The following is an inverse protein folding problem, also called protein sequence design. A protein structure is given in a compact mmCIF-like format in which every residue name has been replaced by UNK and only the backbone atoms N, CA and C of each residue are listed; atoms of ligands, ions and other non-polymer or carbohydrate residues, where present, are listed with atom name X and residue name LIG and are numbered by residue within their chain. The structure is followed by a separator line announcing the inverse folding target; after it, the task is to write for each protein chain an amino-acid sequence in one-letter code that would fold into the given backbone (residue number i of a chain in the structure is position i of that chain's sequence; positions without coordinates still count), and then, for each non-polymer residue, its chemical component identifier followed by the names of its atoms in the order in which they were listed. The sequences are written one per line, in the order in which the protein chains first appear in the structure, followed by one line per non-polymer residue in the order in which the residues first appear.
data_IF_176105949081
#
_entry.id   IF_176105949081
#
_cell.length_a   1.000
_cell.length_b   1.000
_cell.length_c   1.000
_cell.angle_alpha   90.00
_cell.angle_beta   90.00
_cell.angle_gamma   90.00
#
_symmetry.space_group_name_H-M   'P 1'
#
loop_
_entity.id
_entity.type
_entity.pdbx_description
1 polymer ?
#
# COMPACT_ATOMS: atom_id res chain seq x y z
N UNK A 1 -5.67 35.52 23.42
CA UNK A 1 -5.12 35.13 22.15
C UNK A 1 -3.78 33.85 22.05
N UNK A 2 -3.38 33.73 23.62
CA UNK A 2 -2.42 32.40 23.82
C UNK A 2 -3.67 31.07 24.19
N UNK A 3 -4.60 31.09 24.48
CA UNK A 3 -5.53 30.05 24.84
C UNK A 3 -6.02 29.65 23.48
N UNK A 4 -6.50 30.79 22.36
CA UNK A 4 -7.08 30.61 21.01
C UNK A 4 -5.78 29.77 20.32
N UNK A 5 -4.78 30.10 20.51
CA UNK A 5 -3.74 29.37 19.73
C UNK A 5 -3.50 27.97 20.34
N UNK A 6 -3.60 27.94 21.46
CA UNK A 6 -2.98 26.64 22.31
C UNK A 6 -4.09 25.64 21.61
N UNK A 7 -5.54 25.88 21.59
CA UNK A 7 -7.18 25.51 21.24
C UNK A 7 -6.71 24.89 19.88
N UNK A 8 -6.41 25.83 19.28
CA UNK A 8 -5.74 25.96 18.12
C UNK A 8 -4.99 24.36 17.11
N UNK A 9 -3.62 24.73 17.86
CA UNK A 9 -2.84 23.41 17.94
C UNK A 9 -3.48 22.38 18.48
N UNK A 10 -4.23 22.28 19.38
CA UNK A 10 -4.62 20.44 20.01
C UNK A 10 -5.79 20.20 18.89
N UNK A 11 -6.61 21.37 18.38
CA UNK A 11 -7.92 20.60 17.26
C UNK A 11 -6.82 20.45 16.06
N UNK A 12 -5.72 21.07 15.20
CA UNK A 12 -4.33 20.61 14.50
C UNK A 12 -4.49 19.27 14.81
N UNK A 13 -3.78 18.77 15.69
CA UNK A 13 -2.76 17.20 16.09
C UNK A 13 -4.63 16.48 16.18
N UNK A 14 -5.66 16.75 16.45
CA UNK A 14 -6.85 16.06 16.22
C UNK A 14 -7.00 15.70 14.86
N UNK A 15 -6.87 16.63 14.03
CA UNK A 15 -7.54 16.88 12.84
C UNK A 15 -6.57 15.84 12.01
N UNK A 16 -4.83 15.86 12.12
CA UNK A 16 -3.59 15.16 11.97
C UNK A 16 -4.12 13.54 11.82
N UNK A 17 -4.63 13.38 13.63
CA UNK A 17 -4.76 11.76 13.41
C UNK A 17 -6.04 11.09 12.88
N UNK A 18 -7.02 12.22 12.69
CA UNK A 18 -8.12 12.05 11.90
C UNK A 18 -7.61 11.69 10.19
N UNK A 19 -6.82 12.46 9.78
CA UNK A 19 -6.34 12.29 8.45
C UNK A 19 -5.80 11.12 8.55
N UNK A 20 -5.15 10.60 9.28
CA UNK A 20 -3.90 9.00 9.01
C UNK A 20 -5.19 8.27 9.35
N UNK A 21 -5.88 7.91 9.98
CA UNK A 21 -7.05 7.13 10.37
C UNK A 21 -7.82 6.69 8.87
N UNK A 22 -8.29 8.52 8.30
CA UNK A 22 -9.29 7.82 7.48
C UNK A 22 -8.92 7.68 6.49
N UNK A 23 -7.06 8.26 6.06
CA UNK A 23 -6.35 7.41 5.06
C UNK A 23 -6.12 5.99 4.81
N UNK A 24 -6.13 5.71 5.93
CA UNK A 24 -5.94 4.27 6.21
C UNK A 24 -7.40 3.21 5.71
N UNK A 25 -8.32 4.02 6.26
CA UNK A 25 -9.53 3.33 6.10
C UNK A 25 -9.75 3.72 4.40
N UNK A 26 -9.46 4.40 3.72
CA UNK A 26 -9.82 4.95 2.20
C UNK A 26 -8.77 3.89 1.43
N UNK A 27 -7.65 3.57 1.78
CA UNK A 27 -6.38 2.83 1.28
C UNK A 27 -7.01 1.04 1.48
N UNK A 28 -7.88 0.91 2.32
CA UNK A 28 -8.66 -0.26 2.68
C UNK A 28 -10.26 -0.61 1.84
N UNK A 29 -10.75 0.80 1.56
CA UNK A 29 -11.85 0.48 1.01
C UNK A 29 -12.31 0.90 -0.18
N UNK A 30 -11.18 2.06 -0.96
CA UNK A 30 -11.60 2.69 -1.95
C UNK A 30 -12.74 2.99 -2.19
N UNK A 31 -13.05 3.85 -1.17
CA UNK A 31 -14.31 4.48 -1.35
C UNK A 31 -14.17 5.98 -1.19
N UNK A 32 -14.90 6.97 -2.60
CA UNK A 32 -15.21 7.94 -2.67
C UNK A 32 -15.25 8.71 -1.60
N UNK A 33 -16.41 8.11 -0.65
CA UNK A 33 -16.67 9.37 0.64
C UNK A 33 -16.09 9.56 1.50
N UNK A 34 -14.87 8.27 1.50
CA UNK A 34 -13.88 8.18 2.17
C UNK A 34 -12.65 10.06 1.82
N UNK A 35 -12.33 9.31 0.61
CA UNK A 35 -11.61 10.46 -0.50
C UNK A 35 -12.13 12.12 -0.23
N UNK A 36 -13.55 11.97 -0.21
CA UNK A 36 -13.77 13.33 -0.14
C UNK A 36 -13.51 13.70 1.78
N UNK A 37 -13.88 13.13 2.31
CA UNK A 37 -13.64 13.76 3.78
C UNK A 37 -12.21 13.36 4.07
N UNK A 38 -11.15 12.90 3.11
CA UNK A 38 -9.55 13.32 3.21
C UNK A 38 -9.70 14.85 2.71
N UNK A 39 -10.28 15.28 1.98
CA UNK A 39 -10.01 16.22 0.98
C UNK A 39 -10.74 17.36 2.06
N UNK A 40 -12.19 17.18 2.41
CA UNK A 40 -12.34 17.98 3.82
C UNK A 40 -11.49 18.64 5.02
N UNK A 41 -10.35 17.35 5.44
CA UNK A 41 -9.64 17.20 6.53
C UNK A 41 -8.75 18.23 5.96
N UNK A 42 -8.49 17.82 4.87
CA UNK A 42 -6.84 18.55 4.42
C UNK A 42 -6.98 20.02 4.21
N UNK A 43 -8.78 20.61 4.04
CA UNK A 43 -8.36 21.77 3.92
C UNK A 43 -9.27 22.72 4.91
N UNK A 44 -9.62 21.52 6.17
CA UNK A 44 -9.70 22.59 7.43
C UNK A 44 -8.22 22.22 8.04
N UNK A 45 -7.37 21.89 7.95
CA UNK A 45 -5.93 21.46 8.15
C UNK A 45 -4.88 23.28 7.57
N UNK A 46 -5.30 22.99 5.87
CA UNK A 46 -5.07 24.14 5.58
C UNK A 46 -5.49 25.53 6.24
N UNK A 47 -7.09 25.74 6.88
CA UNK A 47 -7.43 27.18 7.09
C UNK A 47 -6.16 27.75 8.65
N UNK A 48 -6.40 26.41 9.51
CA UNK A 48 -5.69 26.63 10.81
C UNK A 48 -4.38 27.19 10.61
N UNK A 49 -3.60 26.14 9.43
CA UNK A 49 -1.94 26.89 9.10
C UNK A 49 -2.36 28.28 8.68
N UNK A 50 -3.08 29.00 8.04
CA UNK A 50 -2.90 30.62 7.26
C UNK A 50 -3.83 31.02 8.69
N UNK A 51 -4.11 30.56 9.36
CA UNK A 51 -4.82 31.74 10.50
C UNK A 51 -3.85 31.85 11.50
N UNK A 52 -2.99 30.55 11.85
CA UNK A 52 -1.76 31.03 12.42
C UNK A 52 -0.64 30.46 11.95
N UNK A 53 0.59 31.56 12.60
CA UNK A 53 2.26 31.13 11.77
C UNK A 53 2.85 30.56 12.91
N UNK A 54 2.23 29.17 12.97
CA UNK A 54 2.63 27.96 13.61
C UNK A 54 3.49 26.89 12.83
N UNK A 55 5.22 27.16 13.13
CA UNK A 55 6.15 26.08 12.80
C UNK A 55 5.33 24.30 12.64
N UNK A 56 4.53 23.79 14.11
CA UNK A 56 4.01 23.20 14.27
C UNK A 56 2.88 22.52 13.66
N UNK A 57 2.11 23.46 13.09
CA UNK A 57 0.85 23.46 12.55
C UNK A 57 0.85 22.82 10.96
N UNK A 58 2.15 23.88 10.82
CA UNK A 58 3.29 23.72 8.65
C UNK A 58 3.91 22.30 8.84
N UNK A 59 4.45 21.89 9.88
CA UNK A 59 4.48 19.91 10.00
C UNK A 59 3.30 19.57 9.71
N UNK A 60 2.94 19.44 10.89
CA UNK A 60 1.25 18.23 10.44
C UNK A 60 0.79 18.73 9.21
N UNK A 61 0.50 20.04 8.36
CA UNK A 61 -0.27 20.20 7.17
C UNK A 61 0.51 19.44 5.98
N UNK A 62 1.89 19.43 6.14
CA UNK A 62 2.34 19.41 5.01
C UNK A 62 2.87 17.67 4.58
N UNK A 63 3.03 16.77 5.96
CA UNK A 63 2.96 15.45 6.21
C UNK A 63 1.64 15.10 5.35
N UNK A 64 0.40 15.61 6.19
CA UNK A 64 -0.40 14.95 5.25
C UNK A 64 -0.88 15.70 4.41
N UNK A 65 -0.48 16.59 3.42
CA UNK A 65 -0.84 16.97 2.32
C UNK A 65 -0.11 16.60 1.39
N UNK A 66 1.64 16.15 1.83
CA UNK A 66 1.74 14.94 0.74
C UNK A 66 1.50 13.49 0.75
N UNK A 67 1.74 12.90 2.07
CA UNK A 67 0.67 11.97 2.00
C UNK A 67 -0.47 11.82 0.95
N UNK A 68 -0.96 12.41 1.09
CA UNK A 68 -2.16 12.53 0.31
C UNK A 68 -2.07 13.20 -1.20
N UNK A 69 -1.22 13.56 -1.40
CA UNK A 69 -0.87 13.56 -2.62
C UNK A 69 -0.12 12.32 -3.25
N UNK A 70 0.65 11.72 -2.50
CA UNK A 70 1.15 10.38 -2.83
C UNK A 70 0.51 9.23 -2.81
N UNK A 71 -1.13 8.93 -2.21
CA UNK A 71 -1.96 8.14 -1.89
C UNK A 71 -2.81 8.33 -3.03
N UNK A 72 -3.39 9.55 -3.36
CA UNK A 72 -4.88 9.99 -3.81
C UNK A 72 -4.50 10.47 -5.16
N UNK A 73 -3.45 11.06 -5.45
CA UNK A 73 -3.23 11.40 -7.12
C UNK A 73 -2.75 11.01 -7.78
N UNK A 74 -3.64 10.25 -8.78
CA UNK A 74 -3.15 9.47 -9.74
C UNK A 74 -2.18 9.63 -11.04
N UNK A 75 -2.24 11.33 -11.03
CA UNK A 75 -1.31 11.93 -12.50
C UNK A 75 -0.48 12.01 -11.85
N UNK A 76 0.57 11.27 -12.56
CA UNK A 76 1.91 11.22 -12.38
C UNK A 76 2.62 12.69 -12.58
N UNK A 77 2.26 13.19 -14.10
CA UNK A 77 2.29 14.85 -14.61
C UNK A 77 2.19 15.99 -13.42
N UNK A 78 0.89 15.59 -12.68
CA UNK A 78 0.78 16.61 -12.01
C UNK A 78 1.73 16.28 -10.49
N UNK A 79 2.08 15.21 -10.07
CA UNK A 79 2.89 15.19 -8.76
C UNK A 79 4.17 15.84 -9.51
N UNK A 80 5.09 15.38 -10.76
CA UNK A 80 6.09 15.89 -11.21
C UNK A 80 5.77 17.46 -10.83
N UNK A 81 4.87 17.94 -11.58
CA UNK A 81 4.86 19.87 -11.49
C UNK A 81 4.98 20.11 -10.09
N UNK A 82 4.86 19.53 -9.12
CA UNK A 82 4.90 19.61 -7.48
C UNK A 82 6.78 19.54 -7.29
N UNK A 83 6.99 19.04 -7.45
CA UNK A 83 8.87 18.48 -7.05
C UNK A 83 9.37 19.82 -6.75
N UNK A 84 9.69 20.70 -7.30
CA UNK A 84 10.04 21.95 -6.60
C UNK A 84 10.02 22.20 -5.10
N UNK A 85 8.04 22.07 -5.10
CA UNK A 85 7.33 22.98 -3.73
C UNK A 85 7.38 21.79 -3.08
N UNK A 86 7.51 20.39 -3.43
CA UNK A 86 7.25 19.28 -1.91
C UNK A 86 9.16 19.21 -1.52
N UNK A 87 9.67 19.54 -2.35
CA UNK A 87 11.58 19.73 -1.88
C UNK A 87 11.64 20.81 -0.96
N UNK A 88 11.18 21.94 -1.69
CA UNK A 88 11.14 22.98 -0.51
C UNK A 88 10.62 23.07 0.58
N UNK A 89 9.31 22.26 0.68
CA UNK A 89 8.87 22.46 2.13
C UNK A 89 9.51 20.88 2.90
N UNK A 90 9.61 19.98 2.38
CA UNK A 90 10.67 19.24 3.14
C UNK A 90 11.73 19.64 3.78
N UNK A 91 12.53 20.52 2.86
CA UNK A 91 13.66 20.76 3.21
C UNK A 91 13.63 22.38 4.46
N UNK A 92 12.45 22.92 4.39
CA UNK A 92 12.02 23.72 5.53
C UNK A 92 11.39 23.05 6.53
N UNK A 93 10.76 22.02 7.14
CA UNK A 93 10.63 20.79 7.72
C UNK A 93 11.91 20.53 8.23
N UNK A 94 13.02 20.27 7.91
CA UNK A 94 14.42 19.38 8.37
C UNK A 94 14.95 20.30 8.77
N UNK A 95 14.60 21.78 8.48
CA UNK A 95 15.47 23.58 9.20
C UNK A 95 14.75 23.24 10.59
N UNK A 96 13.71 23.12 10.30
CA UNK A 96 12.54 23.50 11.57
C UNK A 96 12.79 22.76 12.33
N UNK A 97 13.32 20.90 12.24
CA UNK A 97 13.53 20.20 12.98
C UNK A 97 15.43 20.96 14.09
N UNK A 98 15.86 20.82 12.88
CA UNK A 98 17.36 21.28 13.20
C UNK A 98 17.37 22.81 14.13
N UNK A 99 16.44 23.19 13.83
CA UNK A 99 16.48 24.71 14.48
C UNK A 99 15.48 24.09 16.09
N UNK A 100 14.68 22.94 15.88
CA UNK A 100 14.41 22.99 17.11
C UNK A 100 14.56 21.82 17.95
N UNK A 101 15.69 21.50 17.98
CA UNK A 101 16.77 20.06 18.16
C UNK A 101 16.45 19.59 19.75
N UNK A 102 15.82 20.63 20.56
CA UNK A 102 15.55 19.80 21.63
C UNK A 102 13.66 19.55 21.95
N UNK A 103 13.12 19.71 20.98
CA UNK A 103 11.97 19.58 21.02
C UNK A 103 11.45 18.01 20.63
N UNK A 104 11.26 17.19 21.84
CA UNK A 104 10.74 15.86 22.06
C UNK A 104 9.71 15.21 20.50
N UNK A 105 8.77 16.28 20.31
CA UNK A 105 8.19 15.73 18.70
C UNK A 105 8.93 15.77 17.75
N UNK A 106 9.63 16.72 17.30
CA UNK A 106 10.74 17.30 16.48
C UNK A 106 11.25 15.79 15.96
N UNK A 107 12.22 15.20 17.41
CA UNK A 107 13.38 14.02 17.36
C UNK A 107 12.33 12.79 17.49
N UNK A 108 11.22 12.80 17.44
CA UNK A 108 10.04 11.95 17.24
C UNK A 108 9.72 11.47 15.97
N UNK A 109 9.67 12.43 14.95
CA UNK A 109 9.14 12.99 13.72
C UNK A 109 10.43 13.19 11.85
N UNK A 110 11.04 13.21 12.51
CA UNK A 110 12.41 13.61 11.95
C UNK A 110 12.64 12.81 10.89
N UNK A 111 12.69 11.67 11.22
CA UNK A 111 12.95 10.23 9.98
C UNK A 111 11.65 10.81 9.15
N UNK A 112 10.58 11.24 9.22
CA UNK A 112 9.56 11.17 7.76
C UNK A 112 9.91 11.81 6.58
N UNK A 113 10.77 13.41 6.49
CA UNK A 113 11.19 13.75 5.79
C UNK A 113 12.04 12.92 4.76
N UNK A 114 12.87 11.88 4.79
CA UNK A 114 13.26 10.66 4.42
C UNK A 114 11.81 9.75 3.84
N UNK A 115 11.05 9.42 4.30
CA UNK A 115 9.87 8.58 4.33
C UNK A 115 9.14 9.21 3.00
N UNK A 116 8.91 10.24 2.88
CA UNK A 116 7.91 11.53 2.45
C UNK A 116 9.09 11.70 1.28
N UNK A 117 10.21 11.60 0.84
CA UNK A 117 10.89 11.84 0.10
C UNK A 117 11.12 10.53 -0.89
N UNK A 118 11.27 9.37 -0.36
CA UNK A 118 10.84 8.24 -0.62
C UNK A 118 9.84 7.67 -1.54
N UNK A 119 8.52 8.31 -0.55
CA UNK A 119 7.45 8.05 -1.22
C UNK A 119 7.25 8.82 -1.94
N UNK A 120 7.37 10.13 -2.32
CA UNK A 120 7.19 10.99 -3.75
C UNK A 120 8.00 10.45 -5.05
N UNK A 121 9.38 10.24 -4.95
CA UNK A 121 10.15 10.06 -5.82
C UNK A 121 9.85 8.64 -6.25
N UNK A 122 9.32 7.45 -5.42
CA UNK A 122 9.05 6.22 -5.72
C UNK A 122 7.60 6.36 -7.02
N UNK A 123 6.74 7.92 -6.25
CA UNK A 123 5.15 7.97 -7.30
C UNK A 123 5.62 8.52 -8.21
N UNK A 124 7.13 9.30 -8.49
CA UNK A 124 6.93 10.08 -9.49
C UNK A 124 8.06 9.45 -10.84
N UNK A 125 8.57 8.31 -10.19
CA UNK A 125 9.43 7.28 -11.23
C UNK A 125 10.67 7.67 -10.88
N UNK A 126 11.61 8.71 -10.00
CA UNK A 126 12.23 8.99 -10.17
C UNK A 126 12.77 8.20 -9.69
N UNK A 127 13.48 6.70 -9.85
CA UNK A 127 14.30 5.42 -8.85
C UNK A 127 15.50 5.82 -8.03
N UNK A 128 16.41 6.92 -9.23
CA UNK A 128 17.76 7.18 -8.31
C UNK A 128 17.38 7.82 -7.32
N UNK A 129 16.40 9.07 -7.24
CA UNK A 129 16.47 9.85 -5.68
C UNK A 129 15.61 8.78 -4.89
N UNK A 130 14.50 7.74 -5.69
CA UNK A 130 13.95 6.87 -4.64
C UNK A 130 14.97 5.96 -3.47
N UNK A 131 16.32 5.55 -4.53
CA UNK A 131 16.79 4.72 -3.94
C UNK A 131 18.08 5.29 -3.16
N UNK A 132 18.48 6.90 -3.34
CA UNK A 132 19.05 7.73 -2.36
C UNK A 132 18.42 7.56 -0.75
N UNK A 133 16.86 7.91 -0.88
CA UNK A 133 16.38 8.06 0.26
C UNK A 133 16.60 6.70 0.89
N UNK A 134 16.05 5.40 0.15
CA UNK A 134 16.15 3.90 0.83
C UNK A 134 17.31 3.45 1.44
N UNK A 135 18.42 4.35 0.94
CA UNK A 135 19.77 3.88 1.54
C UNK A 135 19.78 4.61 2.98
N UNK A 136 19.46 5.82 2.92
CA UNK A 136 19.12 6.51 4.51
C UNK A 136 18.20 5.96 5.83
N UNK A 137 17.28 5.31 4.81
CA UNK A 137 16.02 4.95 5.54
C UNK A 137 16.28 3.61 6.55
N UNK A 138 17.21 2.92 5.31
CA UNK A 138 17.35 1.61 5.93
C UNK A 138 18.33 1.70 7.54
N UNK A 139 19.12 1.83 7.82
CA UNK A 139 20.06 1.61 8.72
C UNK A 139 19.43 2.28 10.36
N UNK A 140 18.02 3.29 9.87
CA UNK A 140 17.01 4.28 11.05
C UNK A 140 15.93 3.02 11.22
N UNK A 141 15.93 1.99 10.37
CA UNK A 141 14.50 1.24 10.76
C UNK A 141 14.39 0.82 11.87
N UNK A 142 15.40 -0.07 11.94
CA UNK A 142 15.18 -0.86 13.99
C UNK A 142 14.96 0.47 14.48
N UNK A 143 15.23 1.36 14.79
CA UNK A 143 14.84 2.55 15.68
C UNK A 143 13.39 3.43 15.75
N UNK A 144 12.56 3.11 14.36
CA UNK A 144 11.80 3.60 13.67
C UNK A 144 10.98 2.48 14.14
N UNK A 145 10.72 1.32 14.42
CA UNK A 145 9.40 0.20 13.77
C UNK A 145 8.95 -0.08 14.93
N UNK A 146 10.10 0.10 16.06
CA UNK A 146 8.82 -0.40 17.60
C UNK A 146 8.45 0.69 18.13
N UNK A 147 8.43 2.22 17.56
CA UNK A 147 7.74 2.76 18.06
C UNK A 147 6.05 2.97 17.35
N UNK A 148 4.89 2.89 18.07
CA UNK A 148 3.81 2.94 17.83
C UNK A 148 2.94 3.71 16.84
N UNK A 149 3.93 5.27 17.33
CA UNK A 149 3.34 6.14 16.79
C UNK A 149 3.63 6.24 15.19
N UNK A 150 5.06 5.73 14.63
CA UNK A 150 5.46 5.21 13.24
C UNK A 150 5.38 4.09 12.45
N UNK A 151 3.96 3.35 13.07
CA UNK A 151 3.09 2.31 12.57
C UNK A 151 2.66 2.70 11.14
N UNK A 152 1.92 3.66 11.19
CA UNK A 152 1.07 4.48 9.56
C UNK A 152 2.61 4.21 8.85
N UNK A 153 3.85 5.26 8.84
CA UNK A 153 4.45 5.91 8.37
C UNK A 153 5.18 4.20 7.52
N UNK A 154 5.32 3.25 8.86
CA UNK A 154 6.04 2.44 8.55
C UNK A 154 5.48 1.58 7.57
N UNK A 155 4.10 1.20 7.31
CA UNK A 155 3.70 0.46 6.22
C UNK A 155 3.28 1.43 5.02
N UNK A 156 3.07 2.77 4.72
CA UNK A 156 3.31 3.29 3.69
C UNK A 156 4.35 3.11 2.81
N UNK A 157 5.38 3.59 3.78
CA UNK A 157 7.25 3.24 3.17
C UNK A 157 6.87 1.39 2.54
N UNK A 158 6.44 0.35 3.57
CA UNK A 158 6.41 -0.48 2.50
C UNK A 158 5.90 -0.94 1.64
N UNK A 159 4.67 -0.48 1.68
CA UNK A 159 3.72 -0.33 0.29
C UNK A 159 4.78 0.78 -0.89
N UNK A 160 4.73 1.65 -0.45
CA UNK A 160 6.50 2.44 -1.44
C UNK A 160 7.43 1.67 -1.86
N UNK A 161 7.71 0.82 -1.55
CA UNK A 161 9.11 -0.29 -1.54
C UNK A 161 8.17 -1.64 -2.61
N UNK A 162 7.40 -1.89 -2.38
CA UNK A 162 6.33 -2.58 -3.17
C UNK A 162 6.37 -1.84 -4.92
N UNK A 163 6.11 -0.87 -4.79
CA UNK A 163 5.71 0.25 -6.19
C UNK A 163 6.76 0.29 -6.67
N UNK A 164 8.25 0.76 -5.68
CA UNK A 164 9.37 0.48 -6.55
C UNK A 164 9.80 -0.59 -7.10
N UNK A 165 10.00 -2.12 -6.54
CA UNK A 165 10.30 -2.93 -7.07
C UNK A 165 9.35 -3.17 -8.03
N UNK A 166 8.03 -3.26 -8.28
CA UNK A 166 7.36 -3.19 -9.28
C UNK A 166 7.91 -2.52 -10.60
N UNK A 167 8.82 -1.49 -10.37
CA UNK A 167 9.38 -0.91 -11.26
C UNK A 167 11.41 -0.96 -11.75
N UNK A 168 11.57 -1.28 -10.83
CA UNK A 168 13.15 -1.67 -11.14
C UNK A 168 13.12 -3.46 -10.83
N UNK A 169 12.53 -4.57 -10.32
CA UNK A 169 12.67 -5.82 -10.63
C UNK A 169 13.53 -6.90 -9.49
N UNK A 170 13.90 -5.30 -8.35
CA UNK A 170 14.92 -5.46 -7.30
C UNK A 170 14.40 -6.59 -6.52
N UNK A 171 14.25 -7.71 -6.31
CA UNK A 171 13.28 -8.85 -4.85
C UNK A 171 14.79 -8.73 -3.86
N UNK A 172 15.64 -8.75 -3.71
CA UNK A 172 16.42 -8.37 -3.15
C UNK A 172 16.62 -7.29 -2.22
N UNK A 173 15.72 -5.97 -2.88
CA UNK A 173 15.71 -4.70 -2.34
C UNK A 173 13.82 -4.88 -1.44
N UNK A 174 13.84 -5.66 -2.02
CA UNK A 174 12.23 -5.83 -1.59
C UNK A 174 12.14 -6.21 -0.73
N UNK A 175 13.04 -7.43 0.22
CA UNK A 175 13.32 -8.14 0.81
C UNK A 175 14.59 -8.00 2.31
N UNK A 176 15.17 -7.17 1.47
CA UNK A 176 16.20 -7.11 2.52
C UNK A 176 16.32 -6.56 4.16
N UNK A 177 14.92 -5.60 4.12
CA UNK A 177 14.49 -5.49 5.84
C UNK A 177 13.47 -6.48 6.37
N UNK A 178 13.28 -7.07 5.61
CA UNK A 178 12.13 -7.87 6.07
C UNK A 178 12.29 -8.47 7.71
N UNK A 179 13.59 -9.00 7.78
CA UNK A 179 13.81 -10.04 8.97
C UNK A 179 13.92 -8.58 10.06
N UNK A 180 14.37 -7.44 9.72
CA UNK A 180 14.54 -6.05 10.59
C UNK A 180 13.21 -6.12 11.18
N UNK A 181 12.63 -5.83 10.35
CA UNK A 181 10.70 -5.24 10.65
C UNK A 181 10.37 -5.77 11.28
N UNK A 182 10.31 -7.10 11.16
CA UNK A 182 9.56 -8.37 11.56
C UNK A 182 10.14 -9.06 13.14
N UNK A 183 11.35 -8.50 13.52
CA UNK A 183 11.67 -8.30 15.02
C UNK A 183 11.29 -7.22 15.79
N UNK A 184 11.52 -6.20 15.00
CA UNK A 184 10.79 -4.78 15.51
C UNK A 184 9.73 -4.12 15.83
N UNK A 185 9.07 -4.75 14.63
CA UNK A 185 7.24 -4.47 14.50
C UNK A 185 6.32 -5.17 15.38
N UNK A 186 5.31 -4.53 16.17
CA UNK A 186 4.37 -4.98 16.88
C UNK A 186 2.99 -4.60 16.60
N UNK A 187 2.34 -4.86 15.63
CA UNK A 187 1.27 -3.69 15.26
C UNK A 187 -0.07 -4.67 15.90
N UNK A 188 -1.12 -3.83 16.78
CA UNK A 188 -2.21 -4.52 17.01
C UNK A 188 -2.85 -4.40 16.05
N UNK A 189 -3.67 -5.76 16.51
CA UNK A 189 -5.17 -5.96 15.06
C UNK A 189 -6.07 -5.06 15.08
N UNK A 190 -6.14 -3.99 15.92
CA UNK A 190 -6.83 -2.67 15.85
C UNK A 190 -6.74 -1.72 15.53
N UNK A 191 -5.39 -1.59 14.86
CA UNK A 191 -4.74 -0.66 14.16
C UNK A 191 -5.37 -1.39 12.61
N UNK A 192 -6.05 -1.52 12.37
CA UNK A 192 -6.73 -2.18 11.34
C UNK A 192 -5.91 -2.39 9.80
N UNK A 193 -6.35 -0.78 9.64
CA UNK A 193 -5.06 -0.71 8.50
C UNK A 193 -3.68 -1.06 8.38
N UNK A 194 -2.99 -0.58 9.26
CA UNK A 194 -1.28 -1.20 9.93
C UNK A 194 -1.13 -2.89 9.69
N UNK A 195 -2.22 -3.34 10.58
CA UNK A 195 -2.24 -5.19 10.02
C UNK A 195 -2.12 -5.21 8.90
N UNK A 196 -3.32 -4.84 8.27
CA UNK A 196 -3.79 -5.74 7.03
C UNK A 196 -2.28 -4.97 5.83
N UNK A 197 -2.04 -4.24 6.00
CA UNK A 197 -1.13 -3.31 5.13
C UNK A 197 0.29 -4.23 5.14
N UNK A 198 0.34 -4.44 6.51
CA UNK A 198 2.00 -5.33 6.75
C UNK A 198 2.00 -6.49 6.99
N UNK A 199 0.70 -7.46 6.84
CA UNK A 199 0.43 -9.16 6.31
C UNK A 199 0.30 -8.87 4.91
N UNK A 200 0.07 -7.86 4.64
CA UNK A 200 0.09 -7.91 2.21
C UNK A 200 1.18 -7.88 2.16
N UNK A 201 2.08 -6.68 2.36
CA UNK A 201 3.71 -6.67 2.55
C UNK A 201 4.04 -7.77 2.17
N UNK A 202 4.25 -8.38 3.21
CA UNK A 202 4.77 -9.99 4.12
C UNK A 202 4.35 -10.92 2.75
N UNK A 203 3.03 -10.98 2.68
CA UNK A 203 2.59 -11.93 1.54
C UNK A 203 3.15 -11.69 0.55
N UNK A 204 2.99 -10.77 -0.21
CA UNK A 204 3.56 -9.98 -1.19
C UNK A 204 5.72 -10.29 -1.52
N UNK A 205 6.18 -9.63 -0.63
CA UNK A 205 7.34 -10.34 -0.47
C UNK A 205 8.04 -12.19 -0.86
N UNK A 206 6.75 -13.13 0.33
CA UNK A 206 6.90 -14.27 -0.29
C UNK A 206 6.54 -14.58 -1.49
N UNK A 207 5.81 -14.39 -2.10
CA UNK A 207 5.21 -14.49 -3.56
C UNK A 207 6.09 -14.45 -4.36
N UNK A 208 6.92 -12.76 -4.32
CA UNK A 208 8.64 -12.48 -5.09
C UNK A 208 9.29 -13.45 -4.81
N UNK A 209 9.04 -14.16 -3.61
CA UNK A 209 10.77 -14.93 -3.20
C UNK A 209 10.01 -16.01 -3.64
N UNK A 210 9.22 -16.71 -4.70
CA UNK A 210 8.44 -17.68 -5.25
C UNK A 210 7.60 -19.04 -3.67
N UNK A 211 7.61 -18.36 -2.55
CA UNK A 211 7.27 -19.13 -1.56
C UNK A 211 5.79 -18.98 -1.49
N UNK A 212 4.66 -19.07 -2.70
CA UNK A 212 3.82 -19.48 -2.64
C UNK A 212 2.82 -19.80 -1.71
N UNK A 213 3.19 -20.97 -0.82
CA UNK A 213 2.99 -21.52 0.39
C UNK A 213 3.06 -20.86 1.64
N UNK A 214 3.67 -20.09 1.77
CA UNK A 214 3.96 -19.02 2.58
C UNK A 214 3.32 -17.67 2.45
N UNK A 215 2.75 -17.49 1.44
CA UNK A 215 2.28 -16.02 0.79
C UNK A 215 0.76 -16.83 0.73
N UNK A 216 0.13 -17.67 0.34
CA UNK A 216 -0.67 -18.02 0.76
C UNK A 216 -1.25 -18.16 2.42
N UNK A 217 -0.48 -19.02 2.95
CA UNK A 217 -0.87 -19.11 4.56
C UNK A 217 -0.67 -17.61 5.46
N UNK A 218 -0.27 -16.75 4.94
CA UNK A 218 -0.12 -15.20 5.87
C UNK A 218 -1.45 -14.73 5.31
N UNK A 219 -1.80 -14.99 4.11
CA UNK A 219 -2.98 -14.00 3.73
C UNK A 219 -3.82 -15.07 4.54
N UNK A 220 -4.45 -15.99 4.55
CA UNK A 220 -5.24 -17.23 5.28
C UNK A 220 -4.82 -16.62 6.65
N UNK A 221 -4.53 -16.55 6.91
CA UNK A 221 -4.20 -16.31 8.83
C UNK A 221 -4.65 -14.92 9.15
N UNK A 222 -4.40 -13.94 8.17
CA UNK A 222 -4.75 -12.83 8.56
C UNK A 222 -6.05 -12.90 8.16
N UNK A 223 -7.07 -13.20 7.20
CA UNK A 223 -8.53 -13.55 6.87
C UNK A 223 -8.92 -14.31 7.97
N UNK A 224 -8.52 -15.23 9.09
CA UNK A 224 -9.35 -16.06 10.05
C UNK A 224 -9.25 -14.99 11.38
N UNK A 225 -8.13 -14.38 11.25
CA UNK A 225 -7.91 -13.45 12.46
C UNK A 225 -8.75 -12.05 12.51
N UNK A 226 -9.13 -11.54 11.55
CA UNK A 226 -9.88 -9.92 11.23
C UNK A 226 -10.90 -10.60 10.17
N UNK A 227 -12.20 -9.87 10.76
CA UNK A 227 -13.22 -9.82 9.79
C UNK A 227 -13.38 -8.61 8.41
N UNK A 228 -12.71 -9.00 7.53
CA UNK A 228 -12.53 -8.22 6.22
C UNK A 228 -14.18 -7.67 5.86
N UNK A 229 -15.29 -7.70 6.26
CA UNK A 229 -16.26 -7.42 5.94
C UNK A 229 -16.70 -6.04 5.18
N UNK A 230 -16.31 -5.14 6.50
CA UNK A 230 -16.42 -3.47 6.09
C UNK A 230 -15.17 -3.08 4.93
N UNK A 231 -14.04 -4.13 4.75
CA UNK A 231 -13.37 -3.63 3.50
C UNK A 231 -13.18 -4.53 2.20
N UNK A 232 -14.21 -4.61 1.98
CA UNK A 232 -14.49 -5.22 0.67
C UNK A 232 -13.76 -5.30 -0.30
N UNK A 233 -13.30 -4.28 -0.55
CA UNK A 233 -12.60 -4.59 -1.88
C UNK A 233 -11.02 -5.01 -1.29
N UNK A 234 -10.37 -4.58 -0.18
CA UNK A 234 -9.44 -5.56 0.49
C UNK A 234 -9.74 -6.85 0.64
N UNK A 235 -11.00 -7.72 0.98
CA UNK A 235 -10.98 -9.17 1.06
C UNK A 235 -11.23 -9.57 -0.10
N UNK A 236 -11.52 -9.01 -0.93
CA UNK A 236 -11.92 -9.50 -2.48
C UNK A 236 -10.27 -9.70 -2.90
N UNK A 237 -9.12 -8.70 -3.24
CA UNK A 237 -7.95 -8.71 -3.69
C UNK A 237 -7.52 -9.42 -2.43
N UNK A 238 -7.28 -9.60 -1.39
CA UNK A 238 -6.45 -10.97 -0.62
C UNK A 238 -7.27 -12.10 -1.04
N UNK A 239 -8.58 -12.55 -1.45
CA UNK A 239 -8.66 -13.34 -2.18
C UNK A 239 -8.49 -14.15 -3.24
N UNK A 240 -8.69 -13.05 -4.05
CA UNK A 240 -7.86 -13.27 -5.74
C UNK A 240 -6.33 -13.53 -5.65
N UNK A 241 -5.52 -12.53 -4.98
CA UNK A 241 -4.27 -13.50 -4.89
C UNK A 241 -4.23 -14.34 -4.13
N UNK A 242 -4.91 -14.93 -2.91
CA UNK A 242 -4.83 -16.10 -1.92
C UNK A 242 -4.95 -17.32 -3.09
N UNK A 243 -6.15 -16.98 -4.32
CA UNK A 243 -6.71 -18.12 -5.19
C UNK A 243 -5.40 -18.35 -6.20
N UNK A 244 -4.81 -17.33 -6.61
CA UNK A 244 -3.58 -17.25 -7.28
C UNK A 244 -2.97 -18.29 -6.95
N UNK A 245 -2.05 -18.05 -5.54
CA UNK A 245 -1.39 -19.15 -4.86
C UNK A 245 -1.41 -20.32 -4.69
N UNK A 246 -3.30 -20.65 -4.61
CA UNK A 246 -3.25 -21.83 -5.03
C UNK A 246 -3.52 -22.66 -6.16
N UNK A 247 -4.11 -21.88 -7.35
CA UNK A 247 -3.85 -22.45 -8.36
C UNK A 247 -2.35 -22.51 -8.89
N UNK A 248 -1.80 -21.56 -8.58
CA UNK A 248 0.07 -22.18 -8.72
C UNK A 248 0.39 -23.50 -7.86
N UNK A 249 0.20 -23.50 -7.00
CA UNK A 249 -0.06 -24.96 -6.34
C UNK A 249 -0.27 -26.19 -6.71
N UNK A 250 -1.21 -26.01 -7.73
CA UNK A 250 -2.15 -27.22 -8.15
C UNK A 250 -3.05 -27.54 -6.95
N UNK A 251 -3.47 -26.58 -6.03
CA UNK A 251 -4.78 -26.48 -5.13
C UNK A 251 -5.90 -26.19 -5.73
N UNK A 252 -6.71 -26.86 -6.98
CA UNK A 252 -7.53 -26.89 -6.82
C UNK A 252 -8.67 -26.72 -6.67
N UNK A 253 -9.47 -27.41 -5.73
CA UNK A 253 -9.87 -27.37 -4.71
C UNK A 253 -9.97 -25.75 -4.09
N UNK A 254 -9.31 -26.03 -3.17
CA UNK A 254 -8.93 -24.28 -2.17
C UNK A 254 -8.91 -23.39 -3.28
N UNK A 255 -8.10 -23.52 -4.35
CA UNK A 255 -8.93 -22.34 -5.32
C UNK A 255 -10.27 -22.13 -6.11
N UNK A 256 -10.93 -23.37 -6.69
CA UNK A 256 -12.26 -23.46 -6.90
C UNK A 256 -13.08 -22.78 -5.46
N UNK A 257 -12.40 -23.17 -4.23
CA UNK A 257 -13.89 -22.52 -3.25
C UNK A 257 -13.76 -21.24 -2.85
N UNK A 258 -12.15 -20.97 -3.49
CA UNK A 258 -12.14 -18.91 -3.21
C UNK A 258 -12.93 -18.17 -4.46
N UNK A 259 -13.07 -19.03 -5.60
CA UNK A 259 -13.49 -18.81 -6.92
C UNK A 259 -15.30 -18.34 -7.07
N UNK A 260 -16.11 -19.06 -5.97
CA UNK A 260 -17.11 -19.38 -5.94
C UNK A 260 -17.62 -18.35 -5.13
N UNK A 261 -16.69 -18.22 -3.49
CA UNK A 261 -16.64 -17.42 -2.49
C UNK A 261 -17.36 -15.47 -3.28
N UNK A 262 -15.65 -15.42 -4.25
CA UNK A 262 -15.66 -14.10 -5.08
C UNK A 262 -16.65 -13.85 -5.62
N UNK A 263 -17.32 -14.79 -6.39
CA UNK A 263 -18.12 -14.17 -7.54
C UNK A 263 -19.14 -14.07 -6.49
N UNK A 264 -19.83 -15.26 -5.82
CA UNK A 264 -20.75 -14.51 -5.01
C UNK A 264 -21.01 -12.71 -4.50
N UNK A 265 -19.32 -12.62 -3.94
CA UNK A 265 -19.78 -11.46 -3.10
C UNK A 265 -19.60 -9.83 -4.34
N UNK A 266 -19.10 -10.21 -5.38
CA UNK A 266 -18.92 -9.38 -6.63
C UNK A 266 -20.66 -9.44 -7.28
N UNK A 267 -21.12 -10.22 -7.11
CA UNK A 267 -22.22 -10.38 -8.00
C UNK A 267 -23.39 -8.97 -7.66
N UNK A 268 -23.56 -8.63 -6.48
CA UNK A 268 -24.18 -7.15 -6.11
C UNK A 268 -23.41 -5.56 -7.19
N UNK A 269 -22.10 -5.89 -7.08
CA UNK A 269 -21.60 -4.75 -7.85
C UNK A 269 -20.71 -5.17 -8.95
N UNK A 270 -21.36 -6.02 -9.74
CA UNK A 270 -20.12 -6.06 -10.40
C UNK A 270 -20.18 -5.67 -11.69
N UNK A 271 -20.34 -4.44 -11.76
CA UNK A 271 -20.00 -3.48 -13.08
C UNK A 271 -18.31 -2.75 -12.52
N UNK A 272 -18.48 -2.26 -10.90
CA UNK A 272 -17.34 -2.12 -10.37
C UNK A 272 -16.27 -3.09 -10.13
N UNK A 273 -16.94 -4.01 -10.01
CA UNK A 273 -15.45 -5.46 -9.91
C UNK A 273 -15.31 -6.11 -11.34
N UNK A 274 -15.27 -5.19 -12.13
CA UNK A 274 -14.87 -5.86 -13.41
C UNK A 274 -13.23 -6.10 -13.69
N UNK A 275 -12.62 -5.62 -13.11
CA UNK A 275 -10.85 -6.31 -13.03
C UNK A 275 -11.17 -7.47 -12.22
N UNK A 276 -11.74 -7.73 -11.03
CA UNK A 276 -11.68 -8.74 -10.66
C UNK A 276 -12.55 -10.18 -11.38
N UNK A 277 -13.73 -9.85 -11.52
CA UNK A 277 -14.57 -10.84 -12.58
C UNK A 277 -13.76 -11.26 -13.83
N UNK A 278 -12.69 -10.18 -14.58
CA UNK A 278 -11.98 -10.75 -15.78
C UNK A 278 -10.75 -11.85 -14.99
N UNK A 279 -10.36 -11.46 -13.05
CA UNK A 279 -8.80 -12.07 -13.13
C UNK A 279 -9.74 -13.44 -12.16
N UNK A 280 -11.27 -13.56 -12.28
CA UNK A 280 -11.30 -14.78 -11.92
C UNK A 280 -12.31 -15.84 -13.45
N UNK A 281 -12.17 -15.06 -14.26
CA UNK A 281 -12.18 -15.39 -15.64
C UNK A 281 -10.86 -16.61 -16.42
N UNK A 282 -9.74 -15.52 -16.15
CA UNK A 282 -8.31 -16.26 -16.30
C UNK A 282 -8.24 -17.31 -14.69
N UNK A 283 -8.11 -17.35 -13.75
CA UNK A 283 -8.00 -18.32 -12.73
C UNK A 283 -8.93 -19.65 -13.32
N UNK A 284 -10.20 -19.43 -13.81
CA UNK A 284 -11.07 -20.39 -13.89
C UNK A 284 -10.20 -21.50 -15.23
N UNK A 285 -9.89 -20.53 -16.60
CA UNK A 285 -9.40 -20.65 -17.45
C UNK A 285 -7.93 -22.10 -17.54
N UNK A 286 -7.12 -21.34 -15.96
CA UNK A 286 -6.13 -21.75 -15.90
C UNK A 286 -6.29 -23.27 -15.06
N UNK A 287 -7.30 -23.21 -14.61
CA UNK A 287 -8.09 -24.68 -13.84
C UNK A 287 -8.25 -25.73 -14.65
N UNK A 288 -9.14 -25.69 -15.93
CA UNK A 288 -9.57 -25.88 -16.77
C UNK A 288 -8.86 -26.83 -17.24
N UNK A 289 -8.91 -28.27 -16.97
CA UNK A 289 -8.35 -29.36 -18.64
C UNK A 289 -8.42 -28.94 -19.84
N UNK A 290 -7.27 -28.50 -20.63
CA UNK A 290 -7.10 -28.67 -21.77
C UNK A 290 -5.60 -28.54 -22.57
N UNK A 291 -5.70 -28.55 -23.58
CA UNK A 291 -4.24 -28.65 -24.60
C UNK A 291 -3.27 -27.63 -24.12
N UNK A 292 -2.08 -27.86 -23.41
CA UNK A 292 -1.39 -27.07 -22.96
C UNK A 292 -0.54 -26.05 -23.83
N UNK A 293 -0.50 -25.58 -25.17
CA UNK A 293 -0.14 -25.11 -25.81
C UNK A 293 -1.52 -24.27 -26.36
N UNK A 294 -2.80 -24.08 -26.58
CA UNK A 294 -3.97 -23.72 -26.43
C UNK A 294 -4.15 -22.92 -25.13
N UNK A 295 -4.13 -23.80 -23.94
CA UNK A 295 -4.20 -22.99 -22.46
C UNK A 295 -3.93 -21.92 -22.31
N UNK A 296 -2.07 -21.71 -22.44
CA UNK A 296 -1.15 -21.03 -22.30
C UNK A 296 -1.70 -19.61 -23.17
N UNK A 297 -2.12 -20.27 -24.37
CA UNK A 297 -2.34 -18.94 -25.51
C UNK A 297 -3.89 -17.92 -25.07
N UNK A 298 -4.47 -18.65 -24.55
CA UNK A 298 -5.79 -18.42 -23.97
C UNK A 298 -5.66 -17.99 -22.92
N UNK A 299 -4.95 -18.16 -21.59
CA UNK A 299 -4.46 -17.37 -20.25
C UNK A 299 -3.80 -16.34 -20.64
N UNK A 300 -3.05 -15.71 -22.06
CA UNK A 300 -2.16 -14.46 -21.88
C UNK A 300 -2.89 -13.84 -22.70
N UNK A 301 -3.67 -14.55 -23.07
CA UNK A 301 -5.00 -13.32 -23.99
C UNK A 301 -6.07 -12.66 -22.60
N UNK A 302 -6.47 -13.55 -21.83
CA UNK A 302 -6.94 -13.34 -20.44
C UNK A 302 -6.34 -12.63 -19.36
N UNK A 303 -5.12 -12.62 -19.60
CA UNK A 303 -3.86 -12.02 -18.82
C UNK A 303 -4.27 -10.35 -19.49
N UNK A 304 -3.90 -10.34 -20.88
CA UNK A 304 -3.77 -8.96 -21.64
C UNK A 304 -4.98 -7.88 -21.11
N UNK A 305 -6.43 -8.77 -21.16
CA UNK A 305 -7.34 -8.48 -21.03
C UNK A 305 -7.78 -8.02 -19.61
N UNK A 306 -7.23 -8.60 -19.05
CA UNK A 306 -7.34 -8.30 -17.31
C UNK A 306 -6.49 -6.80 -17.24
N UNK A 307 -5.10 -6.77 -17.57
CA UNK A 307 -4.27 -5.75 -17.20
C UNK A 307 -4.37 -4.22 -18.16
N UNK A 308 -5.13 -4.35 -19.26
CA UNK A 308 -5.69 -3.23 -19.67
C UNK A 308 -6.82 -2.85 -18.92
N UNK A 309 -7.98 -3.29 -18.93
CA UNK A 309 -9.30 -3.30 -17.74
C UNK A 309 -8.67 -2.61 -16.56
N UNK A 310 -7.54 -3.29 -15.70
CA UNK A 310 -7.26 -3.23 -14.19
C UNK A 310 -6.44 -2.02 -14.51
N UNK A 311 -7.05 -0.67 -14.23
CA UNK A 311 -6.00 0.78 -14.68
C UNK A 311 -7.00 1.55 -13.42
N UNK A 312 -6.32 2.77 -12.54
CA UNK A 312 -6.95 3.62 -11.82
C UNK A 312 -7.11 3.10 -10.20
N UNK A 313 -7.84 3.97 -9.49
CA UNK A 313 -8.20 3.68 -8.23
C UNK A 313 -8.99 3.07 -7.63
N UNK A 314 -9.67 1.77 -8.47
CA UNK A 314 -9.83 0.43 -8.36
C UNK A 314 -9.28 -0.57 -8.73
N UNK A 315 -8.46 -0.48 -9.43
CA UNK A 315 -7.11 -1.65 -9.99
C UNK A 315 -6.94 -2.39 -8.84
N UNK A 316 -6.85 -3.85 -8.77
CA UNK A 316 -6.96 -4.73 -8.03
C UNK A 316 -5.32 -5.55 -8.56
N UNK A 317 -5.13 -6.10 -7.29
CA UNK A 317 -3.61 -6.45 -7.82
C UNK A 317 -3.02 -5.47 -8.55
N UNK A 318 -2.49 -4.51 -7.90
CA UNK A 318 -2.09 -3.55 -8.52
C UNK A 318 -0.19 -4.04 -8.27
N UNK A 319 0.17 -4.33 -7.47
CA UNK A 319 1.27 -5.43 -7.23
C UNK A 319 1.74 -6.97 -7.85
N UNK A 320 0.80 -6.89 -8.61
CA UNK A 320 0.75 -8.30 -9.52
C UNK A 320 1.87 -8.24 -10.83
N UNK A 321 2.76 -9.09 -11.08
CA UNK A 321 3.29 -9.27 -12.14
C UNK A 321 3.70 -10.72 -12.34
N UNK A 322 3.10 -11.15 -13.53
CA UNK A 322 3.19 -12.42 -14.21
C UNK A 322 3.94 -12.26 -15.15
N UNK A 323 5.17 -12.98 -15.25
CA UNK A 323 6.32 -13.45 -16.33
C UNK A 323 5.82 -14.95 -16.63
N UNK A 324 6.29 -15.04 -18.46
CA UNK A 324 6.09 -16.42 -18.72
C UNK A 324 6.36 -17.46 -18.00
N UNK A 325 7.56 -17.38 -17.23
CA UNK A 325 7.19 -18.44 -16.22
C UNK A 325 6.32 -18.49 -15.48
N UNK A 326 5.85 -17.97 -14.53
CA UNK A 326 4.90 -18.00 -13.68
C UNK A 326 3.14 -18.60 -14.65
N UNK A 327 2.93 -17.73 -16.17
CA UNK A 327 2.13 -18.39 -16.46
C UNK A 327 1.94 -19.81 -17.15
N UNK A 328 3.41 -20.38 -17.68
CA UNK A 328 3.38 -21.85 -17.39
C UNK A 328 3.37 -22.38 -16.00
N UNK A 329 3.61 -22.54 -15.19
CA UNK A 329 3.62 -22.60 -13.60
C UNK A 329 1.68 -22.67 -13.18
N UNK A 330 1.31 -21.64 -13.52
CA UNK A 330 -0.47 -21.32 -13.53
C UNK A 330 -0.67 -22.52 -14.35
N UNK A 331 -0.47 -22.94 -15.73
CA UNK A 331 -0.98 -23.64 -16.65
C UNK A 331 -0.24 -24.73 -16.28
N UNK A 332 0.34 -25.30 -15.59
CA UNK A 332 0.69 -26.76 -15.36
C UNK A 332 1.75 -26.66 -14.04
N UNK A 333 0.67 -26.76 -12.90
CA UNK A 333 1.12 -26.79 -11.79
C UNK A 333 2.00 -28.02 -11.41
N UNK A 334 3.34 -27.63 -11.58
CA UNK A 334 4.06 -29.12 -10.73
C UNK A 334 3.54 -29.18 -9.14
N UNK A 335 3.07 -30.05 -9.00
CA UNK A 335 2.80 -30.95 -7.34
C UNK A 335 4.35 -30.88 -7.04
N UNK A 336 4.64 -30.37 -6.23
CA UNK A 336 6.07 -30.69 -5.09
C UNK A 336 5.03 -31.66 -4.50
N UNK A 337 5.62 -33.14 -4.37
CA UNK A 337 5.19 -34.27 -4.12
C UNK A 337 6.01 -34.62 -2.75
#
# INVERSE_FOLDING_TARGET
KHVAFSLGVSKVERLFYEFIRQIGNFRLTKDESDKNKLSEILDELSNFCELYDSHRMFVFYNIANIYYLCIVEENEEVLKSKEIEIENVLKEMSNIFDKYNLDTFYQNIKFLTDFLLFEYYTKTKNHIRAEHYLEKINPEIDAICPQHISHFYVVEFLNAKVEKFLTDGSVDRLVELNSRIEENIDIDMAETYHYIAYKKFKAISKFYQKDFSGAARIINEMRNELSMKKYLFTDIECKLFQALQYCIMGEDGLCTQLISSLKRQIKPSEEQYTSAKLFIKFLKTALKPAEYRRKIKKVNEQWLEFAQANTGEHAILPFLKLDEGLIRRITNPIKDN
#
